data_IF_793458677915
#
_entry.id   IF_793458677915
#
_cell.length_a   1.000
_cell.length_b   1.000
_cell.length_c   1.000
_cell.angle_alpha   90.00
_cell.angle_beta   90.00
_cell.angle_gamma   90.00
#
_symmetry.space_group_name_H-M   'P 1'
#
loop_
_entity.id
_entity.type
_entity.pdbx_description
1 polymer ?
#
# COMPACT_ATOMS: atom_id res chain seq x y z
N UNK A 1 -16.67 0.83 11.61
CA UNK A 1 -15.83 0.77 10.69
C UNK A 1 -16.48 2.09 9.76
N UNK A 2 -16.27 2.34 9.02
CA UNK A 2 -16.41 3.66 8.12
C UNK A 2 -15.36 4.39 7.03
N UNK A 3 -15.79 5.25 6.11
CA UNK A 3 -14.74 5.68 5.52
C UNK A 3 -13.27 6.35 6.29
N UNK A 4 -12.03 6.28 5.43
CA UNK A 4 -11.13 6.81 5.78
C UNK A 4 -10.42 7.28 4.71
N UNK A 5 -9.07 8.53 5.23
CA UNK A 5 -8.36 9.04 4.24
C UNK A 5 -6.91 8.75 5.14
N UNK A 6 -6.12 8.23 4.08
CA UNK A 6 -5.01 7.89 4.77
C UNK A 6 -3.65 8.86 3.31
N UNK A 7 -2.91 8.69 4.14
CA UNK A 7 -1.62 9.19 3.09
C UNK A 7 -0.72 8.33 3.81
N UNK A 8 0.40 7.98 2.71
CA UNK A 8 1.71 7.48 2.95
C UNK A 8 2.40 6.84 2.23
N UNK A 9 3.27 6.30 2.29
CA UNK A 9 4.50 5.88 1.48
C UNK A 9 3.91 4.54 0.97
N UNK A 10 3.77 3.93 -0.34
CA UNK A 10 3.22 2.61 -0.79
C UNK A 10 4.33 1.22 -0.20
N UNK A 11 4.45 0.23 -0.06
CA UNK A 11 4.91 -0.83 -0.14
C UNK A 11 4.31 -1.76 -0.75
N UNK A 12 4.92 -2.74 -1.41
CA UNK A 12 4.56 -3.99 -2.31
C UNK A 12 4.17 -5.45 -0.84
N UNK A 13 3.13 -5.99 -1.25
CA UNK A 13 3.67 -7.26 -0.26
C UNK A 13 3.30 -8.27 -1.11
N UNK A 14 3.56 -8.04 -2.55
CA UNK A 14 4.21 -9.11 -3.43
C UNK A 14 5.62 -8.92 -4.31
N UNK A 15 6.32 -9.43 -4.71
CA UNK A 15 7.24 -9.19 -5.61
C UNK A 15 6.80 -8.39 -6.56
N UNK A 16 5.96 -8.15 -6.96
CA UNK A 16 5.90 -7.11 -8.11
C UNK A 16 6.35 -6.58 -8.81
N UNK A 17 6.76 -6.09 -10.16
CA UNK A 17 7.98 -6.01 -11.08
C UNK A 17 6.99 -5.32 -12.13
N UNK A 18 7.06 -3.95 -12.87
CA UNK A 18 6.56 -3.86 -13.78
C UNK A 18 7.00 -4.52 -15.31
N UNK A 19 6.00 -4.58 -16.48
CA UNK A 19 6.71 -5.40 -17.50
C UNK A 19 7.86 -4.67 -17.92
N UNK A 20 7.54 -3.50 -18.74
CA UNK A 20 8.06 -2.73 -19.82
C UNK A 20 9.88 -1.65 -18.50
N UNK A 21 9.29 -1.09 -17.90
CA UNK A 21 9.89 -0.41 -17.11
C UNK A 21 11.05 -1.37 -15.86
N UNK A 22 10.56 -2.44 -15.77
CA UNK A 22 11.89 -3.41 -14.98
C UNK A 22 11.54 -2.90 -13.57
N UNK A 23 11.15 -2.04 -12.73
CA UNK A 23 10.82 -1.92 -11.19
C UNK A 23 10.01 -1.87 -10.67
N UNK A 24 10.41 -2.37 -9.18
CA UNK A 24 9.26 -2.40 -8.42
C UNK A 24 8.52 -1.68 -8.05
N UNK A 25 6.91 -2.50 -7.94
CA UNK A 25 5.85 -1.44 -8.28
C UNK A 25 4.96 -1.97 -7.64
N UNK A 26 3.80 -1.54 -6.74
CA UNK A 26 2.47 -1.84 -6.06
C UNK A 26 1.23 -1.97 -7.55
N UNK A 27 1.19 -1.35 -8.56
CA UNK A 27 0.33 -1.16 -9.40
C UNK A 27 0.97 -1.31 -11.24
N UNK A 28 0.47 -1.71 -12.12
CA UNK A 28 0.70 -1.45 -13.52
C UNK A 28 -0.40 -1.61 -14.20
N UNK A 29 -0.40 -0.59 -15.55
CA UNK A 29 -0.95 -0.84 -16.54
C UNK A 29 -0.71 -0.60 -17.83
N UNK A 30 -0.25 -1.94 -18.82
CA UNK A 30 0.31 -1.59 -19.96
C UNK A 30 -0.86 -1.75 -21.25
N UNK A 31 -1.32 -0.17 -21.91
CA UNK A 31 -1.70 -0.41 -23.26
C UNK A 31 -0.74 -0.56 -24.41
N UNK A 32 -1.19 -1.24 -25.27
CA UNK A 32 -0.47 -1.55 -26.70
C UNK A 32 -1.71 -0.98 -27.32
N UNK A 33 -0.92 -0.06 -28.56
CA UNK A 33 -1.47 0.88 -29.32
C UNK A 33 -1.18 0.17 -30.92
N UNK A 34 -1.62 -0.51 -31.76
CA UNK A 34 -1.44 -0.45 -33.41
C UNK A 34 -1.86 0.43 -34.12
N UNK A 35 -1.70 0.61 -35.31
CA UNK A 35 -1.94 1.05 -36.40
C UNK A 35 -1.98 0.26 -37.62
N UNK A 36 -3.30 0.72 -38.03
CA UNK A 36 -3.04 -0.36 -39.41
C UNK A 36 -2.53 0.81 -40.15
N UNK A 37 -2.39 -0.17 -41.49
CA UNK A 37 -1.12 0.25 -42.61
C UNK A 37 -2.42 1.51 -43.68
N UNK A 38 -3.72 1.01 -43.61
CA UNK A 38 -4.71 1.90 -44.08
C UNK A 38 -5.17 2.84 -43.12
N UNK A 39 -4.78 3.21 -41.79
CA UNK A 39 -5.83 4.35 -41.24
C UNK A 39 -4.77 5.12 -40.60
N UNK A 40 -5.11 6.04 -40.10
CA UNK A 40 -4.38 7.42 -39.86
C UNK A 40 -3.84 6.87 -38.11
N UNK A 41 -5.09 6.58 -37.61
CA UNK A 41 -5.56 6.45 -36.18
C UNK A 41 -5.00 5.11 -34.90
N UNK A 42 -4.63 5.58 -34.01
CA UNK A 42 -4.48 4.75 -33.11
C UNK A 42 -5.29 3.54 -32.64
N UNK A 43 -5.53 2.47 -32.30
CA UNK A 43 -6.39 1.65 -32.11
C UNK A 43 -5.64 0.77 -30.86
N UNK A 44 -6.43 0.72 -29.65
CA UNK A 44 -5.97 -0.04 -28.88
C UNK A 44 -6.00 -1.34 -28.64
N UNK A 45 -5.12 -1.95 -28.46
CA UNK A 45 -4.76 -3.19 -29.27
C UNK A 45 -4.98 -4.54 -27.83
N UNK A 46 -4.32 -3.63 -27.20
CA UNK A 46 -4.25 -4.87 -25.81
C UNK A 46 -3.58 -4.12 -24.77
N UNK A 47 -4.73 -4.31 -23.66
CA UNK A 47 -4.37 -3.87 -21.95
C UNK A 47 -3.76 -5.03 -20.98
N UNK A 48 -3.01 -4.66 -20.01
CA UNK A 48 -2.04 -5.65 -19.89
C UNK A 48 -2.12 -5.20 -18.18
N UNK A 49 -2.63 -5.63 -17.23
CA UNK A 49 -2.81 -4.88 -15.75
C UNK A 49 -2.35 -6.29 -14.43
N UNK A 50 -1.35 -5.48 -13.71
CA UNK A 50 -0.81 -6.14 -12.39
C UNK A 50 -2.11 -7.15 -12.21
N UNK A 51 -3.36 -6.51 -11.81
CA UNK A 51 -4.91 -7.25 -11.56
C UNK A 51 -5.30 -6.11 -9.98
N UNK A 52 -5.81 -6.79 -9.60
CA UNK A 52 -6.18 -6.44 -7.59
C UNK A 52 -4.70 -6.63 -7.08
N UNK A 53 -3.46 -6.51 -6.27
CA UNK A 53 -2.62 -7.07 -5.72
C UNK A 53 -2.68 -5.97 -4.57
N UNK A 54 -2.89 -6.94 -3.23
CA UNK A 54 -2.64 -6.48 -1.95
C UNK A 54 -1.40 -5.65 -1.72
N UNK A 55 -1.34 -4.44 -1.11
CA UNK A 55 -0.22 -3.54 -0.96
C UNK A 55 -0.07 -2.88 0.56
N UNK A 56 0.88 -2.75 1.29
CA UNK A 56 0.64 -1.87 2.61
C UNK A 56 1.12 -0.22 1.87
N UNK A 57 0.23 0.37 3.10
CA UNK A 57 0.80 1.89 3.17
C UNK A 57 1.89 1.79 4.54
N UNK A 58 2.27 2.96 4.59
CA UNK A 58 3.25 3.10 5.74
C UNK A 58 3.85 4.44 6.07
N UNK A 59 3.26 4.95 6.48
CA UNK A 59 3.57 6.68 7.46
C UNK A 59 3.79 6.65 8.80
N UNK A 60 4.29 7.48 9.13
CA UNK A 60 5.07 7.77 10.76
C UNK A 60 4.32 6.94 11.99
N UNK A 61 2.76 7.35 12.11
CA UNK A 61 1.98 6.13 12.77
C UNK A 61 1.65 4.63 12.89
N UNK A 62 2.74 4.19 11.45
CA UNK A 62 2.02 2.80 11.42
C UNK A 62 2.18 2.39 10.05
N UNK A 63 1.14 0.80 9.68
CA UNK A 63 1.31 0.24 8.55
C UNK A 63 -0.05 -0.36 8.34
N UNK A 64 -0.78 -0.05 7.48
CA UNK A 64 -2.23 -0.31 7.20
C UNK A 64 -2.02 -1.29 5.21
N UNK A 65 -2.54 -2.40 5.64
CA UNK A 65 -3.00 -3.32 4.26
C UNK A 65 -4.27 -2.24 3.43
N UNK A 66 -3.76 -2.63 2.10
CA UNK A 66 -4.91 -1.77 1.31
C UNK A 66 -5.36 -3.08 0.22
N UNK A 67 -6.26 -3.12 0.53
CA UNK A 67 -7.15 -3.85 -0.88
C UNK A 67 -7.73 -3.06 -1.78
N UNK A 68 -6.61 -3.11 -2.89
CA UNK A 68 -7.29 -2.22 -4.43
C UNK A 68 -8.33 -2.55 -5.25
N UNK A 69 -9.37 -3.31 -4.66
CA UNK A 69 -10.60 -4.06 -5.21
C UNK A 69 -11.36 -3.41 -5.72
N UNK A 70 -12.03 -2.71 -6.96
CA UNK A 70 -12.82 -1.82 -6.78
C UNK A 70 -12.27 -0.13 -7.06
N UNK A 71 -10.54 -0.15 -6.46
CA UNK A 71 -10.57 1.11 -6.20
C UNK A 71 -10.18 1.75 -7.71
N UNK A 72 -10.45 3.16 -7.70
CA UNK A 72 -10.47 4.23 -9.14
C UNK A 72 -8.45 4.90 -8.38
N UNK A 73 -7.83 4.05 -9.71
CA UNK A 73 -6.22 4.26 -9.78
C UNK A 73 -6.10 4.97 -10.44
N UNK A 74 -5.44 6.44 -9.82
CA UNK A 74 -4.74 7.39 -10.70
C UNK A 74 -2.98 6.98 -10.74
N UNK A 75 -2.43 6.67 -11.48
CA UNK A 75 -1.20 7.29 -11.56
C UNK A 75 -0.45 7.98 -12.33
N UNK A 76 1.14 8.54 -11.48
CA UNK A 76 1.25 9.62 -12.14
C UNK A 76 2.34 9.14 -13.05
N UNK A 77 3.32 8.39 -12.63
CA UNK A 77 4.62 8.04 -13.58
C UNK A 77 3.97 7.24 -14.67
N UNK A 78 4.31 7.37 -15.72
CA UNK A 78 4.13 6.99 -17.39
C UNK A 78 5.08 7.02 -18.41
N UNK A 79 5.09 5.92 -18.75
CA UNK A 79 6.08 5.83 -19.55
C UNK A 79 5.97 5.05 -20.81
N UNK A 80 6.26 5.87 -22.12
CA UNK A 80 5.45 5.79 -23.53
C UNK A 80 6.66 5.38 -24.18
N UNK A 81 6.44 4.82 -25.17
CA UNK A 81 7.39 4.09 -26.09
C UNK A 81 7.41 3.21 -27.45
N UNK A 82 7.95 3.45 -28.25
CA UNK A 82 7.68 2.76 -29.97
C UNK A 82 8.77 1.47 -29.80
N UNK A 83 8.18 0.42 -30.83
CA UNK A 83 9.32 -0.86 -30.74
C UNK A 83 10.83 -0.51 -31.28
N UNK A 84 11.88 -1.03 -30.63
CA UNK A 84 13.01 -0.62 -30.93
C UNK A 84 13.25 -0.17 -29.28
N UNK A 85 13.01 0.99 -28.55
CA UNK A 85 13.39 1.56 -27.47
C UNK A 85 13.11 0.69 -26.28
N UNK A 86 12.44 -0.10 -26.15
CA UNK A 86 12.72 -0.99 -24.78
C UNK A 86 13.91 -1.86 -24.74
N UNK A 87 14.40 -1.98 -23.05
CA UNK A 87 15.46 -2.42 -22.54
C UNK A 87 15.97 -3.43 -22.89
N UNK A 88 16.00 -4.33 -23.95
CA UNK A 88 16.61 -5.79 -23.81
C UNK A 88 16.40 -6.99 -23.76
N UNK A 89 15.35 -7.21 -22.43
CA UNK A 89 15.03 -8.32 -21.79
C UNK A 89 13.20 -9.10 -22.46
N UNK A 90 13.03 -8.11 -23.36
CA UNK A 90 11.36 -8.28 -23.78
C UNK A 90 11.61 -8.73 -25.55
N UNK A 91 13.10 -8.54 -26.22
CA UNK A 91 13.31 -8.19 -27.32
C UNK A 91 13.51 -9.77 -28.38
N UNK A 92 13.41 -10.77 -27.18
CA UNK A 92 13.11 -12.11 -28.52
C UNK A 92 11.26 -12.33 -28.57
N UNK A 93 10.20 -11.90 -28.46
CA UNK A 93 9.08 -12.33 -29.17
C UNK A 93 8.07 -10.78 -29.80
N UNK A 94 9.12 -9.75 -29.59
CA UNK A 94 7.96 -8.67 -30.33
C UNK A 94 8.64 -8.53 -32.09
N UNK A 95 7.43 -8.60 -32.73
CA UNK A 95 7.69 -8.24 -34.24
C UNK A 95 8.16 -6.70 -33.88
N UNK A 96 8.93 -6.29 -34.78
CA UNK A 96 9.92 -5.12 -35.00
C UNK A 96 8.71 -4.35 -35.80
N UNK A 97 7.24 -4.02 -35.73
CA UNK A 97 6.57 -3.53 -36.67
C UNK A 97 5.95 -1.96 -36.04
N UNK A 98 6.65 -1.01 -37.12
CA UNK A 98 6.94 0.66 -36.24
C UNK A 98 5.94 1.26 -36.59
N UNK A 99 4.24 0.29 -36.57
CA UNK A 99 2.97 0.67 -36.12
C UNK A 99 2.60 0.36 -34.98
N UNK A 100 3.58 -0.20 -34.42
CA UNK A 100 2.97 -0.13 -32.54
C UNK A 100 3.70 0.52 -31.86
N UNK A 101 2.99 1.03 -30.29
CA UNK A 101 3.05 2.09 -29.85
C UNK A 101 2.80 1.29 -28.26
N UNK A 102 3.43 1.63 -27.32
CA UNK A 102 3.09 1.21 -25.69
C UNK A 102 2.99 2.27 -24.87
N UNK A 103 1.66 2.50 -24.04
CA UNK A 103 1.82 3.43 -22.69
C UNK A 103 1.72 2.36 -21.32
N UNK A 104 2.70 2.59 -20.88
CA UNK A 104 3.15 2.34 -18.98
C UNK A 104 2.43 2.85 -17.98
N UNK A 105 1.76 2.83 -17.39
CA UNK A 105 1.33 3.52 -16.00
C UNK A 105 1.58 2.59 -14.83
N UNK A 106 2.31 3.37 -13.80
CA UNK A 106 3.05 2.45 -12.88
C UNK A 106 3.12 3.42 -11.56
N UNK A 107 2.68 2.64 -10.42
CA UNK A 107 3.03 3.21 -9.28
C UNK A 107 3.71 2.17 -8.84
N UNK A 108 5.07 2.67 -8.42
CA UNK A 108 6.06 2.49 -7.33
C UNK A 108 6.48 2.10 -6.29
N UNK A 109 7.33 1.36 -5.66
CA UNK A 109 7.00 0.85 -4.60
C UNK A 109 7.72 2.33 -4.17
N UNK A 110 7.51 3.11 -2.86
CA UNK A 110 7.86 3.97 -2.16
C UNK A 110 7.40 5.34 -2.68
N UNK A 111 6.24 5.53 -3.81
CA UNK A 111 5.10 6.39 -4.36
C UNK A 111 4.53 7.23 -3.05
N UNK A 112 4.51 8.42 -2.78
CA UNK A 112 3.35 8.33 -1.99
C UNK A 112 1.84 8.56 -2.26
N UNK A 113 0.62 7.69 -1.61
CA UNK A 113 -0.15 7.43 -2.16
C UNK A 113 -1.12 8.23 -1.35
N UNK A 114 -2.01 9.07 -2.24
CA UNK A 114 -3.46 9.15 -1.59
C UNK A 114 -4.48 8.15 -1.22
N UNK A 115 -5.04 7.97 -0.51
CA UNK A 115 -6.22 7.17 -0.34
C UNK A 115 -7.66 7.11 0.51
N UNK A 116 -8.67 7.10 -0.22
CA UNK A 116 -9.81 7.23 0.58
C UNK A 116 -10.28 5.92 0.07
N UNK A 117 -10.62 5.39 1.08
CA UNK A 117 -11.43 3.97 1.24
C UNK A 117 -12.65 3.55 2.34
N UNK A 118 -12.85 2.62 2.57
CA UNK A 118 -13.49 1.88 3.37
C UNK A 118 -12.52 1.08 4.70
N UNK A 119 -12.68 1.61 5.98
CA UNK A 119 -11.70 0.46 6.86
C UNK A 119 -12.15 -0.29 7.61
N UNK A 120 -11.96 -1.66 7.05
CA UNK A 120 -12.44 -3.18 7.94
C UNK A 120 -11.18 -3.98 8.82
N UNK A 121 -11.70 -4.93 9.73
CA UNK A 121 -10.86 -5.73 10.44
C UNK A 121 -10.42 -6.81 9.30
N UNK A 122 -9.38 -7.54 8.90
CA UNK A 122 -9.07 -8.30 8.59
C UNK A 122 -9.77 -9.98 9.57
N UNK A 123 -10.58 -10.94 8.47
CA UNK A 123 -10.71 -11.59 8.99
C UNK A 123 -9.92 -12.60 9.53
N UNK A 124 -8.32 -12.80 8.50
CA UNK A 124 -7.47 -13.30 8.65
C UNK A 124 -6.63 -13.96 10.16
N UNK A 125 -7.24 -12.90 11.41
CA UNK A 125 -6.74 -13.55 12.76
C UNK A 125 -6.95 -14.57 13.42
N UNK A 126 -8.53 -15.47 12.57
CA UNK A 126 -9.07 -16.72 13.14
C UNK A 126 -8.07 -17.88 12.17
N UNK A 127 -8.03 -17.38 10.98
CA UNK A 127 -7.40 -18.83 10.10
C UNK A 127 -5.79 -19.13 11.13
N UNK A 128 -5.30 -17.93 10.95
CA UNK A 128 -3.62 -17.74 11.88
C UNK A 128 -4.46 -18.77 13.03
N UNK A 129 -5.14 -18.15 13.80
CA UNK A 129 -5.31 -18.71 15.48
C UNK A 129 -5.74 -20.74 15.71
N UNK A 130 -6.35 -21.32 14.15
CA UNK A 130 -6.51 -22.25 14.01
C UNK A 130 -5.27 -22.89 13.79
N UNK A 131 -4.02 -22.65 12.94
CA UNK A 131 -2.80 -23.11 12.35
C UNK A 131 -2.14 -22.86 13.59
N UNK A 132 -1.80 -21.76 14.01
CA UNK A 132 -1.05 -22.17 15.36
C UNK A 132 -1.48 -23.18 16.49
N UNK A 133 -2.60 -23.19 16.94
CA UNK A 133 -3.38 -24.51 17.40
C UNK A 133 -3.29 -25.56 17.14
N UNK A 134 -3.00 -25.93 15.20
CA UNK A 134 -2.43 -27.26 14.83
C UNK A 134 -1.06 -27.57 14.78
N UNK A 135 -0.25 -26.27 14.64
CA UNK A 135 1.10 -26.35 14.60
C UNK A 135 1.40 -26.86 16.76
N UNK A 136 1.01 -26.46 17.31
CA UNK A 136 0.98 -26.38 18.93
C UNK A 136 0.80 -28.04 19.39
N UNK A 137 -0.25 -28.19 18.74
CA UNK A 137 -0.75 -29.75 18.78
C UNK A 137 0.00 -30.77 17.83
N UNK A 138 0.85 -30.31 16.97
CA UNK A 138 1.89 -31.11 16.35
C UNK A 138 2.99 -31.45 16.91
N UNK A 139 3.66 -30.16 17.84
CA UNK A 139 4.80 -29.98 18.60
C UNK A 139 4.71 -31.37 19.79
N UNK A 140 3.22 -31.20 20.51
CA UNK A 140 2.87 -31.70 21.51
C UNK A 140 2.59 -33.66 21.11
N UNK A 141 2.31 -33.81 19.51
CA UNK A 141 2.64 -35.36 19.32
C UNK A 141 3.98 -36.32 18.77
N UNK A 142 5.06 -34.79 18.88
CA UNK A 142 6.22 -35.03 18.51
C UNK A 142 6.81 -35.54 19.45
N UNK A 143 6.53 -34.62 20.71
CA UNK A 143 7.17 -34.99 22.03
C UNK A 143 6.41 -35.59 23.12
N UNK A 144 7.17 -37.43 23.18
CA UNK A 144 6.74 -38.53 23.93
C UNK A 144 6.44 -37.43 25.02
N UNK A 145 7.27 -36.89 26.17
CA UNK A 145 7.61 -36.96 27.28
C UNK A 145 6.47 -35.50 27.74
N UNK A 146 6.31 -34.53 26.88
CA UNK A 146 4.87 -33.70 26.39
C UNK A 146 3.89 -34.26 26.85
N UNK A 147 3.90 -35.07 26.02
CA UNK A 147 2.58 -35.87 25.95
C UNK A 147 2.17 -36.98 27.09
N UNK A 148 3.22 -37.27 27.61
CA UNK A 148 2.95 -38.17 29.06
C UNK A 148 2.73 -37.47 30.02
N UNK A 149 2.66 -35.91 30.11
CA UNK A 149 2.59 -35.23 31.20
C UNK A 149 1.03 -35.18 30.62
N UNK A 150 0.08 -35.63 30.21
CA UNK A 150 -1.13 -35.43 30.13
C UNK A 150 -2.00 -36.72 30.61
N UNK A 151 -1.14 -37.61 30.70
CA UNK A 151 -1.53 -39.36 31.25
C UNK A 151 -1.99 -38.84 33.03
N UNK A 152 -3.08 -39.01 32.99
CA UNK A 152 -3.59 -38.93 34.39
C UNK A 152 -3.64 -40.09 35.15
N UNK A 153 -4.36 -41.29 34.70
CA UNK A 153 -4.41 -42.73 34.98
C UNK A 153 -2.79 -43.62 34.98
N UNK A 154 -1.98 -43.34 34.57
CA UNK A 154 -0.72 -43.42 34.48
C UNK A 154 -0.29 -44.78 33.12
N UNK A 155 -1.80 -45.00 33.01
CA UNK A 155 -1.44 -46.45 32.29
C UNK A 155 -0.53 -46.72 30.94
N UNK A 156 0.05 -45.39 30.22
CA UNK A 156 1.15 -45.65 29.55
C UNK A 156 0.40 -45.14 27.53
N UNK A 157 -0.99 -44.73 28.12
CA UNK A 157 -1.90 -44.27 26.44
C UNK A 157 -2.83 -43.57 26.88
N UNK A 158 -3.09 -42.42 25.84
CA UNK A 158 -3.35 -41.08 25.89
C UNK A 158 -5.33 -41.51 25.37
N UNK A 159 -6.22 -41.24 26.47
CA UNK A 159 -7.28 -41.92 25.87
C UNK A 159 -7.88 -40.73 25.49
N UNK A 160 -9.15 -40.56 25.10
CA UNK A 160 -9.87 -39.37 24.27
C UNK A 160 -10.07 -38.16 25.07
N UNK A 161 -9.88 -38.53 26.31
CA UNK A 161 -10.32 -37.02 27.41
C UNK A 161 -9.49 -36.36 27.62
N UNK A 162 -8.21 -37.21 28.12
CA UNK A 162 -7.03 -36.46 28.37
C UNK A 162 -6.69 -35.78 26.92
N UNK A 163 -6.67 -36.42 25.67
CA UNK A 163 -6.45 -36.03 24.79
C UNK A 163 -6.99 -34.56 24.17
N UNK A 164 -8.66 -34.59 24.87
CA UNK A 164 -9.57 -33.33 24.70
C UNK A 164 -8.96 -31.79 25.73
N UNK A 165 -8.62 -32.57 27.22
CA UNK A 165 -7.47 -31.79 28.05
C UNK A 165 -6.49 -31.06 27.22
N UNK A 166 -5.72 -31.98 26.82
CA UNK A 166 -4.29 -31.58 26.07
C UNK A 166 -4.60 -30.43 24.94
N UNK A 167 -6.28 -30.81 24.15
CA UNK A 167 -6.36 -30.05 22.86
C UNK A 167 -6.68 -28.29 23.86
N UNK A 168 -7.13 -28.72 25.00
CA UNK A 168 -8.24 -27.42 25.23
C UNK A 168 -7.27 -26.54 26.16
N UNK A 169 -5.75 -27.30 26.82
CA UNK A 169 -5.03 -26.61 27.09
C UNK A 169 -4.24 -25.57 25.88
N UNK A 170 -3.96 -26.27 24.96
CA UNK A 170 -3.05 -25.96 23.83
C UNK A 170 -3.94 -24.65 23.17
N UNK A 171 -5.23 -24.71 22.95
CA UNK A 171 -6.06 -23.75 22.86
C UNK A 171 -5.65 -22.51 23.64
N UNK A 172 -5.98 -22.65 24.96
CA UNK A 172 -5.55 -21.66 25.87
C UNK A 172 -4.56 -20.79 26.02
N UNK A 173 -3.31 -21.99 25.87
CA UNK A 173 -2.33 -21.30 25.25
C UNK A 173 -1.57 -20.09 24.42
N UNK A 174 -2.22 -20.83 23.06
CA UNK A 174 -1.90 -20.05 22.03
C UNK A 174 -3.02 -18.64 22.36
N UNK A 175 -4.32 -19.09 22.67
CA UNK A 175 -4.90 -17.79 23.05
C UNK A 175 -4.26 -16.88 23.86
N UNK A 176 -3.76 -16.97 25.12
CA UNK A 176 -3.10 -16.21 26.14
C UNK A 176 -1.93 -15.91 25.18
N UNK A 177 -0.60 -16.21 24.95
CA UNK A 177 0.01 -15.60 24.05
C UNK A 177 -0.57 -15.34 23.16
N UNK A 178 -1.35 -14.82 22.69
CA UNK A 178 -2.18 -14.05 21.39
C UNK A 178 -2.40 -13.18 22.36
N UNK A 179 -2.94 -12.75 23.60
CA UNK A 179 -3.38 -12.00 23.92
C UNK A 179 -1.79 -10.68 24.98
N UNK A 180 -1.00 -11.94 25.40
CA UNK A 180 0.51 -11.00 25.91
C UNK A 180 0.78 -10.62 24.49
N UNK A 181 0.66 -11.11 23.66
CA UNK A 181 1.11 -9.86 22.10
C UNK A 181 0.55 -9.17 21.62
N UNK A 182 -1.16 -9.04 21.49
CA UNK A 182 -2.10 -8.00 21.54
C UNK A 182 -2.04 -6.72 22.57
N UNK A 183 -1.38 -7.38 23.83
CA UNK A 183 -1.07 -6.25 24.60
C UNK A 183 -0.10 -5.73 23.86
N UNK A 184 1.07 -5.51 23.74
CA UNK A 184 2.27 -5.37 22.68
C UNK A 184 1.87 -4.90 21.24
N UNK A 185 1.10 -5.57 20.59
CA UNK A 185 0.74 -4.63 19.24
C UNK A 185 -1.05 -5.05 19.26
N UNK A 186 -1.43 -3.86 19.25
CA UNK A 186 -3.31 -4.07 19.25
C UNK A 186 -3.33 -3.70 17.72
N UNK A 187 -3.75 -5.14 17.04
CA UNK A 187 -3.62 -5.30 15.45
C UNK A 187 -5.00 -6.83 15.43
N UNK A 188 -5.70 -5.90 15.76
CA UNK A 188 -7.08 -6.31 14.12
C UNK A 188 -6.69 -5.47 12.78
N UNK A 189 -5.99 -6.40 12.46
CA UNK A 189 -5.42 -5.57 11.05
C UNK A 189 -6.20 -4.98 9.96
N UNK A 190 -6.03 -4.29 10.12
CA UNK A 190 -7.06 -3.43 9.85
C UNK A 190 -6.89 -2.80 7.99
N UNK A 191 -8.06 -3.24 7.57
CA UNK A 191 -8.00 -3.12 5.94
C UNK A 191 -8.78 -1.91 5.16
N UNK A 192 -8.22 -1.80 4.44
CA UNK A 192 -9.24 -0.52 3.38
C UNK A 192 -9.12 -1.05 2.18
N UNK A 193 -10.19 -1.07 2.08
CA UNK A 193 -10.79 -1.77 0.80
C UNK A 193 -11.95 -0.67 -0.05
N UNK A 194 -12.53 -1.44 -0.86
CA UNK A 194 -14.06 -0.95 -1.39
C UNK A 194 -14.95 -0.74 -0.35
N UNK A 195 -16.04 0.01 -0.18
CA UNK A 195 -17.15 0.30 0.65
C UNK A 195 -18.42 -0.69 0.46
N UNK A 196 -18.85 -1.15 1.08
CA UNK A 196 -20.27 -2.25 1.35
C UNK A 196 -21.37 -1.75 0.56
N UNK A 197 -21.70 -0.02 0.75
CA UNK A 197 -22.57 0.44 -0.13
C UNK A 197 -22.45 0.87 -1.82
N UNK A 198 -22.98 0.68 -2.57
CA UNK A 198 -22.74 1.21 -3.61
C UNK A 198 -23.07 2.99 -4.01
N UNK A 199 -22.04 3.54 -4.24
CA UNK A 199 -22.05 4.88 -4.58
C UNK A 199 -20.94 5.69 -3.89
N UNK A 200 -20.12 5.08 -2.59
CA UNK A 200 -19.08 5.51 -2.00
C UNK A 200 -18.03 5.52 -3.04
N UNK A 201 -16.79 6.57 -2.94
CA UNK A 201 -16.01 6.48 -4.19
C UNK A 201 -14.66 6.11 -3.49
N UNK A 202 -13.78 4.86 -4.19
CA UNK A 202 -12.51 4.09 -3.43
C UNK A 202 -11.54 4.96 -4.38
N UNK A 203 -10.60 5.67 -4.08
CA UNK A 203 -10.36 6.21 -5.01
C UNK A 203 -8.41 6.01 -3.95
N UNK A 204 -7.21 5.62 -5.24
CA UNK A 204 -5.92 5.42 -5.07
C UNK A 204 -5.11 6.70 -5.95
N UNK A 205 -4.80 7.48 -5.33
CA UNK A 205 -3.84 8.30 -6.00
C UNK A 205 -3.13 8.91 -6.09
N UNK A 206 -1.75 8.38 -7.00
CA UNK A 206 -0.09 9.35 -6.96
C UNK A 206 -0.08 10.63 -6.54
N UNK A 207 0.29 10.84 -5.44
CA UNK A 207 0.49 12.69 -5.04
C UNK A 207 1.92 12.51 -4.91
N UNK A 208 2.32 14.20 -5.05
CA UNK A 208 3.60 14.83 -4.83
C UNK A 208 3.85 14.77 -3.10
N UNK A 209 5.03 14.55 -2.42
CA UNK A 209 5.05 14.53 -1.34
C UNK A 209 4.96 15.95 -1.04
N UNK A 210 3.87 17.16 -0.33
CA UNK A 210 4.00 18.36 -0.15
C UNK A 210 5.49 18.76 0.61
N UNK A 211 6.45 17.95 0.61
CA UNK A 211 7.59 18.52 1.50
C UNK A 211 8.57 19.12 0.41
N UNK A 212 8.51 19.07 -0.73
CA UNK A 212 8.85 19.10 -1.94
C UNK A 212 8.91 20.37 -2.66
N UNK A 213 7.44 21.00 -2.42
CA UNK A 213 6.57 21.95 -3.09
C UNK A 213 7.22 23.24 -1.86
N UNK A 214 7.40 23.27 -0.89
CA UNK A 214 7.56 24.09 0.18
C UNK A 214 9.29 24.50 0.06
N UNK A 215 10.37 23.47 -0.45
CA UNK A 215 11.53 23.73 -0.74
C UNK A 215 11.84 24.85 -1.71
N UNK A 216 10.86 25.19 -2.69
CA UNK A 216 11.47 25.94 -4.29
C UNK A 216 10.48 27.48 -2.98
N UNK A 217 9.88 27.31 -2.50
CA UNK A 217 9.37 28.50 -2.40
C UNK A 217 9.83 29.66 -1.06
N UNK A 218 10.50 28.74 -0.22
CA UNK A 218 11.42 29.52 0.38
C UNK A 218 12.17 29.91 0.24
N UNK A 219 12.66 30.28 -1.12
CA UNK A 219 13.61 31.39 -1.40
C UNK A 219 13.02 32.49 -1.87
N UNK A 220 11.56 32.91 -2.32
CA UNK A 220 10.63 33.71 -2.68
C UNK A 220 10.38 34.56 -1.23
N UNK A 221 10.11 34.00 -0.37
CA UNK A 221 9.71 34.25 1.15
C UNK A 221 10.42 35.24 1.58
N UNK A 222 11.74 35.59 1.27
CA UNK A 222 12.65 36.91 2.29
C UNK A 222 12.50 37.72 1.10
N UNK A 223 12.55 38.03 0.14
CA UNK A 223 12.65 39.31 -0.55
C UNK A 223 11.24 39.71 -0.56
N UNK A 224 10.27 39.62 -0.72
CA UNK A 224 8.94 39.84 -0.59
C UNK A 224 8.30 40.40 0.94
N UNK A 225 9.02 40.09 2.13
CA UNK A 225 8.51 40.46 3.47
C UNK A 225 9.49 41.52 3.12
N UNK A 226 11.08 41.80 2.80
CA UNK A 226 11.68 43.15 3.02
C UNK A 226 11.28 44.43 2.24
N UNK A 227 10.72 43.85 1.12
CA UNK A 227 9.77 44.78 0.01
C UNK A 227 8.23 45.12 1.02
N UNK A 228 7.67 44.28 2.00
CA UNK A 228 6.71 44.27 2.53
C UNK A 228 7.39 45.93 3.85
N UNK A 229 7.73 45.35 4.66
CA UNK A 229 9.00 46.12 5.36
C UNK A 229 9.07 47.48 5.09
N UNK A 230 10.33 47.68 3.99
CA UNK A 230 10.07 48.64 3.24
C UNK A 230 9.14 49.52 2.89
N UNK A 231 7.92 48.97 2.60
CA UNK A 231 6.66 49.81 1.80
C UNK A 231 6.16 50.25 3.16
N UNK A 232 5.97 49.56 4.42
CA UNK A 232 5.41 50.26 5.61
C UNK A 232 6.05 51.28 6.52
N UNK A 233 7.64 50.77 6.20
CA UNK A 233 8.31 52.10 6.64
C UNK A 233 7.92 53.16 6.40
N UNK A 234 8.36 52.88 5.14
CA UNK A 234 7.88 53.92 3.96
C UNK A 234 6.97 54.99 4.33
N UNK A 235 5.67 54.49 4.33
CA UNK A 235 4.30 54.58 4.49
C UNK A 235 4.22 55.33 6.10
N UNK A 236 5.43 55.07 7.00
CA UNK A 236 5.04 55.48 8.02
C UNK A 236 5.42 57.09 8.03
N UNK A 237 6.93 56.92 7.53
CA UNK A 237 7.43 58.15 7.03
C UNK A 237 7.15 59.64 6.54
N UNK A 238 6.22 59.02 5.15
CA UNK A 238 5.52 59.79 4.64
C UNK A 238 4.10 60.18 5.45
N UNK A 239 3.26 59.68 6.43
CA UNK A 239 2.60 59.95 6.96
C UNK A 239 2.82 61.20 8.69
N UNK A 240 4.08 60.68 9.25
CA UNK A 240 4.84 61.36 9.78
C UNK A 240 5.45 62.98 9.42
N UNK A 241 5.67 62.80 8.17
CA UNK A 241 6.19 64.02 7.49
C UNK A 241 4.65 64.78 6.98
N UNK A 242 3.54 64.28 6.74
CA UNK A 242 2.25 65.11 6.62
C UNK A 242 1.95 65.69 7.70
N UNK A 243 1.80 65.26 9.13
CA UNK A 243 1.29 65.54 10.35
C UNK A 243 2.42 66.61 11.20
N UNK A 244 3.52 67.25 10.57
CA UNK A 244 4.63 67.68 10.81
C UNK A 244 5.04 67.34 12.57
N UNK A 245 5.06 65.74 12.69
CA UNK A 245 5.67 65.37 14.16
C UNK A 245 7.18 64.94 13.49
N UNK A 246 7.90 65.47 12.94
CA UNK A 246 9.15 66.03 12.97
C UNK A 246 9.67 67.29 12.07
#
# INVERSE_FOLDING_TARGET
>A
MGMIEVHGRAKRLYALVSPISQQPCVYYCLKKYRRASRDKQWQLSRITTSGTVPFIIEDNTGKIQIDPQGAKLSPKTTHEGSPGQSNILFSSTIDDDPNEKWKEEVIHEGSILYILGFARTSKNGNNELRQQVSDKLRDLKTDHDKMMAYDKDGNGTIDSGEWDHARSDMEQQVLQEKLHRSKERSNQQLIIGAPPQNGLPFIIAETESEANLTRNYSWYIPPLLTIGVGAFIWTLIRVATFFNLL
#
